data_IF_497487721357
#
_entry.id   IF_497487721357
#
_cell.length_a   1.000
_cell.length_b   1.000
_cell.length_c   1.000
_cell.angle_alpha   90.00
_cell.angle_beta   90.00
_cell.angle_gamma   90.00
#
_symmetry.space_group_name_H-M   'P 1'
#
loop_
_entity.id
_entity.type
_entity.pdbx_description
1 polymer ?
#
# COMPACT_ATOMS: atom_id res chain seq x y z
N UNK A 1 0.59 12.93 -4.84
CA UNK A 1 1.94 13.06 -5.71
C UNK A 1 2.01 14.05 -6.64
N UNK A 2 3.86 14.80 -6.78
CA UNK A 2 4.07 15.29 -7.71
C UNK A 2 5.00 14.62 -8.48
N UNK A 3 4.84 14.62 -9.64
CA UNK A 3 5.90 14.05 -10.80
C UNK A 3 6.30 15.78 -11.67
N UNK A 4 7.71 15.33 -12.66
CA UNK A 4 8.73 16.58 -12.68
C UNK A 4 8.71 16.07 -14.08
N UNK A 5 8.60 17.02 -15.07
CA UNK A 5 9.54 16.63 -16.44
C UNK A 5 9.36 18.12 -17.01
N UNK A 6 9.07 17.61 -18.96
CA UNK A 6 9.00 18.50 -19.56
C UNK A 6 7.86 18.41 -20.70
N UNK A 7 7.23 19.57 -21.34
CA UNK A 7 6.01 18.67 -22.36
C UNK A 7 4.87 17.79 -21.53
N UNK A 8 4.82 17.94 -20.89
CA UNK A 8 3.72 17.45 -19.73
C UNK A 8 2.11 18.31 -19.56
N UNK A 9 2.12 18.97 -20.48
CA UNK A 9 0.90 19.85 -20.76
C UNK A 9 0.12 19.71 -22.23
N UNK A 10 -1.40 20.01 -22.55
CA UNK A 10 -1.91 19.41 -23.10
C UNK A 10 -3.83 19.52 -22.91
N UNK A 11 -4.24 19.15 -23.79
CA UNK A 11 -5.82 19.43 -23.94
C UNK A 11 -6.31 18.22 -22.85
N UNK A 12 -5.93 17.23 -22.86
CA UNK A 12 -6.16 16.37 -21.43
C UNK A 12 -4.85 15.92 -20.90
N UNK A 13 -4.98 15.80 -19.69
CA UNK A 13 -3.97 15.15 -18.94
C UNK A 13 -4.53 14.12 -18.16
N UNK A 14 -3.81 13.11 -17.81
CA UNK A 14 -4.01 11.59 -16.81
C UNK A 14 -2.05 11.37 -16.37
N UNK A 15 -2.51 10.87 -15.13
CA UNK A 15 -1.59 10.40 -14.75
C UNK A 15 -2.18 8.54 -14.54
N UNK A 16 -1.50 7.96 -14.94
CA UNK A 16 -1.75 6.38 -15.13
C UNK A 16 -0.71 5.68 -14.41
N UNK A 17 -1.54 4.59 -13.33
CA UNK A 17 -0.84 3.79 -12.74
C UNK A 17 -1.09 2.53 -13.04
N UNK A 18 -0.21 1.43 -13.75
CA UNK A 18 0.17 0.49 -14.02
C UNK A 18 0.33 -0.93 -12.82
N UNK A 19 -0.02 -1.87 -13.20
CA UNK A 19 0.38 -3.03 -12.36
C UNK A 19 -0.50 -4.36 -13.03
N UNK A 20 0.30 -5.69 -12.96
CA UNK A 20 -0.30 -6.79 -12.98
C UNK A 20 -1.12 -7.13 -13.23
N UNK A 21 -1.82 -6.59 -12.11
CA UNK A 21 -3.30 -7.41 -10.88
C UNK A 21 -4.63 -5.95 -11.72
N UNK A 22 -4.11 -5.10 -12.11
CA UNK A 22 -4.98 -4.42 -12.63
C UNK A 22 -5.10 -4.87 -14.18
N UNK A 23 -6.59 -4.59 -14.41
CA UNK A 23 -7.09 -5.23 -15.76
C UNK A 23 -7.25 -3.54 -16.87
N UNK A 24 -6.61 -2.93 -16.31
CA UNK A 24 -6.70 -1.56 -16.91
C UNK A 24 -5.86 -0.28 -16.03
N UNK A 25 -5.08 -0.20 -16.48
CA UNK A 25 -4.54 1.41 -15.63
C UNK A 25 -5.44 2.37 -15.13
N UNK A 26 -5.12 2.90 -13.63
CA UNK A 26 -5.66 2.92 -12.91
C UNK A 26 -5.34 5.16 -12.92
N UNK A 27 -6.43 5.32 -13.54
CA UNK A 27 -6.41 7.50 -13.78
C UNK A 27 -6.69 8.00 -12.83
N UNK A 28 -5.22 8.69 -12.63
CA UNK A 28 -5.59 10.02 -11.62
C UNK A 28 -5.93 11.55 -12.91
N UNK A 29 -6.20 12.38 -12.05
CA UNK A 29 -6.60 13.25 -12.81
C UNK A 29 -5.97 14.47 -11.91
N UNK A 30 -4.95 15.13 -12.83
CA UNK A 30 -4.17 15.92 -12.47
C UNK A 30 -5.20 17.30 -11.60
N UNK A 31 -4.20 17.88 -10.48
CA UNK A 31 -4.72 19.38 -10.00
C UNK A 31 -4.58 20.14 -11.59
N UNK A 32 -5.37 21.18 -11.17
CA UNK A 32 -5.24 22.15 -12.68
C UNK A 32 -4.63 22.86 -12.32
N UNK A 33 -3.58 23.50 -11.39
CA UNK A 33 -2.43 24.30 -10.88
C UNK A 33 -1.12 23.08 -11.76
N UNK A 34 -1.13 22.14 -12.50
CA UNK A 34 -0.63 21.23 -12.90
C UNK A 34 0.12 22.28 -14.16
N UNK A 35 1.11 22.00 -14.37
CA UNK A 35 2.34 22.94 -15.44
C UNK A 35 2.69 21.57 -16.57
N UNK A 36 3.37 22.24 -17.55
CA UNK A 36 3.90 21.85 -18.55
C UNK A 36 5.45 21.07 -18.29
N UNK A 37 6.05 21.49 -17.00
CA UNK A 37 7.05 20.92 -16.36
C UNK A 37 6.65 20.16 -14.79
N UNK A 38 5.80 20.60 -14.59
CA UNK A 38 5.31 19.07 -13.38
C UNK A 38 4.01 19.15 -13.21
N UNK A 39 3.85 18.04 -13.11
CA UNK A 39 2.30 17.45 -12.40
C UNK A 39 1.42 16.76 -10.82
N UNK A 40 1.08 17.46 -10.74
CA UNK A 40 0.52 17.11 -9.35
C UNK A 40 -0.55 16.85 -9.12
N UNK A 41 -0.68 15.19 -8.75
CA UNK A 41 -1.95 14.11 -8.63
C UNK A 41 -2.20 13.55 -7.63
N UNK A 42 -3.52 14.12 -6.83
CA UNK A 42 -3.87 13.41 -5.53
C UNK A 42 -3.88 11.99 -5.92
N UNK A 43 -3.61 11.30 -4.97
CA UNK A 43 -3.76 9.76 -4.32
C UNK A 43 -4.83 9.61 -3.86
N UNK A 44 -5.96 8.96 -4.94
CA UNK A 44 -7.37 8.79 -3.77
C UNK A 44 -7.29 7.69 -2.54
N UNK A 45 -8.06 7.72 -1.60
CA UNK A 45 -8.26 6.38 -0.89
C UNK A 45 -9.34 5.71 -0.79
N UNK A 46 -8.80 5.01 -2.33
CA UNK A 46 -9.58 3.81 -3.32
C UNK A 46 -9.20 2.40 -2.79
N UNK A 47 -10.41 2.18 -1.48
CA UNK A 47 -10.06 0.73 -0.80
C UNK A 47 -10.05 -0.64 -1.38
N UNK A 48 -10.68 -0.57 -2.72
CA UNK A 48 -10.87 -2.00 -3.55
C UNK A 48 -10.19 -1.53 -5.19
N UNK A 49 -9.89 -0.51 -5.46
CA UNK A 49 -9.56 0.23 -6.98
C UNK A 49 -7.86 0.28 -6.46
N UNK A 50 -7.96 0.59 -5.62
CA UNK A 50 -5.72 0.82 -5.81
C UNK A 50 -5.32 0.02 -4.52
N UNK A 51 -5.15 -0.85 -4.67
CA UNK A 51 -4.42 -2.29 -3.71
C UNK A 51 -3.07 -1.76 -3.75
N UNK A 52 -2.45 -1.95 -2.64
CA UNK A 52 -1.16 -1.84 -2.30
C UNK A 52 -0.38 -2.60 -2.99
N UNK A 53 0.91 -2.33 -3.23
CA UNK A 53 1.98 -2.88 -4.09
C UNK A 53 2.59 -1.85 -5.29
N UNK A 54 3.38 -2.13 -6.32
CA UNK A 54 4.64 -1.32 -6.65
C UNK A 54 3.68 -1.24 -8.18
N UNK A 55 3.48 -0.63 -8.55
CA UNK A 55 3.16 0.60 -9.38
C UNK A 55 3.75 0.83 -10.74
N UNK A 56 4.07 1.19 -12.24
CA UNK A 56 4.60 2.04 -12.56
C UNK A 56 3.46 3.01 -13.23
N UNK A 57 4.28 4.69 -12.88
CA UNK A 57 3.24 6.04 -12.64
C UNK A 57 4.02 6.27 -13.95
N UNK A 58 3.38 6.81 -15.03
CA UNK A 58 3.43 7.49 -16.45
C UNK A 58 2.40 8.89 -16.22
N UNK A 59 2.71 9.49 -17.36
CA UNK A 59 1.58 10.91 -17.74
C UNK A 59 1.22 10.35 -19.11
N UNK A 60 -0.02 10.64 -18.91
CA UNK A 60 -0.43 10.74 -20.52
C UNK A 60 -0.77 12.04 -20.98
N UNK A 61 -0.73 12.63 -22.32
CA UNK A 61 -0.94 14.04 -22.68
C UNK A 61 -1.63 13.84 -23.89
N UNK A 62 -2.62 14.66 -24.13
CA UNK A 62 -2.87 14.79 -25.44
C UNK A 62 -2.58 16.34 -25.98
N UNK A 63 -2.11 16.78 -26.80
CA UNK A 63 -1.95 18.05 -27.30
C UNK A 63 -3.08 18.66 -27.65
N UNK A 64 -3.01 19.73 -27.88
CA UNK A 64 -4.03 20.71 -27.77
C UNK A 64 -3.89 21.09 -29.59
N UNK A 65 -5.32 20.45 -30.06
CA UNK A 65 -5.51 20.68 -31.54
C UNK A 65 -4.93 19.44 -31.93
N UNK A 66 -4.77 18.17 -31.77
CA UNK A 66 -4.61 16.79 -32.10
C UNK A 66 -5.81 15.98 -31.53
N UNK A 67 -6.84 16.09 -31.11
CA UNK A 67 -7.68 14.74 -30.77
C UNK A 67 -7.56 13.76 -30.84
N UNK A 68 -6.98 13.18 -30.41
CA UNK A 68 -6.63 11.62 -30.76
C UNK A 68 -5.20 10.84 -30.52
N UNK A 69 -4.28 11.91 -30.36
CA UNK A 69 -3.04 11.70 -30.14
C UNK A 69 -2.58 11.38 -28.90
N UNK A 70 -2.83 10.66 -27.90
CA UNK A 70 -2.24 10.56 -27.21
C UNK A 70 -0.67 10.18 -26.65
N UNK A 71 -0.11 11.10 -26.29
CA UNK A 71 1.17 10.69 -25.69
C UNK A 71 1.47 10.25 -24.54
N UNK A 72 2.27 9.39 -24.17
CA UNK A 72 2.73 8.66 -22.68
C UNK A 72 4.30 9.18 -22.20
N UNK A 73 4.29 9.55 -21.40
CA UNK A 73 5.96 9.76 -20.96
C UNK A 73 6.26 7.97 -20.58
N UNK A 74 8.03 7.80 -20.15
CA UNK A 74 8.55 6.63 -19.94
C UNK A 74 7.62 6.63 -18.47
N UNK A 75 8.03 5.62 -17.67
CA UNK A 75 7.28 5.41 -16.23
C UNK A 75 8.25 5.30 -15.35
N UNK A 76 7.68 6.37 -14.16
CA UNK A 76 8.55 5.77 -12.62
C UNK A 76 8.03 5.02 -11.82
N UNK A 77 8.67 3.87 -11.23
CA UNK A 77 8.78 3.11 -9.57
C UNK A 77 7.80 3.96 -8.98
N UNK A 78 6.23 3.42 -8.67
CA UNK A 78 6.19 4.10 -7.21
C UNK A 78 5.30 3.13 -6.26
N UNK A 79 5.50 3.05 -5.19
CA UNK A 79 4.78 1.83 -4.13
C UNK A 79 3.73 2.41 -3.25
N UNK A 80 2.84 1.99 -3.65
CA UNK A 80 1.61 2.09 -1.97
C UNK A 80 1.89 0.95 -1.24
N UNK A 81 2.20 1.77 0.22
CA UNK A 81 2.22 1.03 0.97
C UNK A 81 0.69 0.57 1.77
N UNK A 82 0.93 -0.79 1.80
CA UNK A 82 -0.39 -1.07 3.01
C UNK A 82 -0.43 -0.20 4.20
N UNK A 83 -1.39 0.36 5.14
CA UNK A 83 -1.31 0.70 6.49
C UNK A 83 -2.13 -0.56 7.41
N UNK A 84 -1.86 -0.54 8.73
CA UNK A 84 -2.24 -1.07 9.53
C UNK A 84 -3.60 -0.10 9.86
N UNK A 85 -4.35 -0.67 10.25
CA UNK A 85 -5.65 0.31 11.15
C UNK A 85 -6.18 -0.52 12.47
N UNK A 86 -5.98 -1.71 12.23
CA UNK A 86 -6.18 -2.34 13.56
C UNK A 86 -5.97 -3.63 14.07
N UNK A 87 -5.35 -3.88 14.91
CA UNK A 87 -4.67 -5.26 15.54
C UNK A 87 -5.22 -6.13 16.40
N UNK A 88 -6.32 -7.18 16.41
CA UNK A 88 -7.01 -7.66 17.29
C UNK A 88 -6.76 -9.36 17.54
N UNK A 89 -6.80 -9.92 18.94
CA UNK A 89 -6.54 -9.25 19.95
C UNK A 89 -5.23 -8.67 20.28
N UNK A 90 -5.73 -7.40 21.58
CA UNK A 90 -5.00 -7.14 21.64
C UNK A 90 -4.80 -6.67 23.52
N UNK A 91 -4.21 -7.35 24.31
CA UNK A 91 -3.03 -8.82 23.67
C UNK A 91 -3.18 -9.75 22.60
N UNK A 92 -2.28 -10.26 22.19
CA UNK A 92 -2.66 -11.74 21.60
C UNK A 92 -2.35 -12.72 22.18
N UNK A 93 -3.28 -13.61 22.66
CA UNK A 93 -3.13 -14.62 23.72
C UNK A 93 -2.72 -16.05 22.63
N UNK A 94 -1.53 -16.80 23.28
CA UNK A 94 -1.37 -18.17 22.72
C UNK A 94 -2.37 -18.77 23.21
N UNK A 95 -2.80 -19.98 22.43
CA UNK A 95 -3.51 -20.90 22.42
C UNK A 95 -2.20 -22.07 23.45
N UNK A 96 -2.87 -23.42 23.90
CA UNK A 96 -2.28 -24.49 24.82
C UNK A 96 -1.09 -24.97 23.64
N UNK A 97 -0.70 -24.81 22.25
CA UNK A 97 -0.13 -25.62 21.27
C UNK A 97 0.47 -24.49 21.21
N UNK A 98 1.03 -23.32 21.97
CA UNK A 98 2.18 -22.17 21.77
C UNK A 98 1.80 -21.30 20.47
N UNK A 99 0.28 -21.50 19.64
CA UNK A 99 -0.14 -20.91 18.55
C UNK A 99 -0.93 -19.35 18.90
N UNK A 100 -0.65 -18.72 18.22
CA UNK A 100 -1.99 -17.07 18.68
C UNK A 100 -2.21 -17.11 17.09
N UNK A 101 -3.13 -16.30 16.90
CA UNK A 101 -4.25 -16.09 15.94
C UNK A 101 -4.11 -14.93 16.02
N UNK A 102 -3.85 -13.93 15.40
CA UNK A 102 -4.02 -12.53 14.95
C UNK A 102 -4.71 -12.03 13.85
N UNK A 103 -6.03 -11.29 14.10
CA UNK A 103 -6.61 -10.21 12.96
C UNK A 103 -6.17 -9.44 12.22
N UNK A 104 -5.72 -8.79 11.79
CA UNK A 104 -5.77 -7.33 11.09
C UNK A 104 -6.58 -6.21 10.27
N UNK A 105 -6.76 -5.69 10.79
CA UNK A 105 -7.41 -4.90 9.51
C UNK A 105 -6.50 -3.64 8.65
N UNK A 106 -6.61 -3.71 7.88
CA UNK A 106 -5.80 -2.50 6.58
C UNK A 106 -6.47 -1.99 5.87
N UNK A 107 -5.55 -0.93 4.76
CA UNK A 107 -6.01 -0.23 3.84
C UNK A 107 -5.20 -0.43 3.16
N UNK A 108 -5.28 0.08 1.45
CA UNK A 108 -6.30 -0.34 1.23
C UNK A 108 -6.31 -2.05 1.04
N UNK A 109 -7.94 -2.19 0.54
CA UNK A 109 -7.92 -3.89 0.65
C UNK A 109 -6.75 -4.80 0.11
N UNK A 110 -6.64 -6.24 0.39
CA UNK A 110 -5.75 -7.23 -0.12
C UNK A 110 -6.94 -7.66 -1.06
N UNK A 111 -6.41 -7.96 -2.31
CA UNK A 111 -6.94 -9.09 -3.45
C UNK A 111 -6.42 -9.98 -3.23
N UNK A 112 -7.48 -11.23 -3.78
CA UNK A 112 -7.40 -12.50 -3.47
C UNK A 112 -5.77 -13.16 -3.73
N UNK A 113 -5.25 -12.37 -4.84
CA UNK A 113 -4.07 -12.94 -5.49
C UNK A 113 -2.75 -12.46 -4.86
N UNK A 114 -3.25 -11.32 -4.11
CA UNK A 114 -2.10 -10.47 -3.84
C UNK A 114 -1.57 -11.54 -2.43
N UNK A 115 -0.18 -11.62 -2.06
CA UNK A 115 0.70 -11.91 -1.03
C UNK A 115 1.00 -11.20 0.01
N UNK A 116 0.14 -11.43 1.01
CA UNK A 116 0.67 -10.32 2.32
C UNK A 116 0.85 -11.28 3.38
N UNK A 117 1.91 -11.00 4.04
CA UNK A 117 2.55 -11.45 5.04
C UNK A 117 2.60 -10.37 6.45
N UNK A 118 2.87 -11.00 7.72
CA UNK A 118 3.28 -9.91 9.09
C UNK A 118 4.56 -10.21 9.46
N UNK A 119 5.29 -9.34 9.55
CA UNK A 119 6.67 -9.14 10.11
C UNK A 119 5.92 -9.13 11.67
N UNK A 120 6.76 -10.21 12.08
CA UNK A 120 6.51 -9.36 14.10
C UNK A 120 8.47 -9.87 14.45
N UNK A 121 8.50 -9.10 14.27
CA UNK A 121 10.02 -8.77 15.32
C UNK A 121 10.76 -9.13 13.77
N UNK A 122 11.58 -10.41 13.90
CA UNK A 122 12.29 -10.99 13.04
C UNK A 122 11.75 -12.47 12.02
N UNK A 123 10.37 -12.63 13.16
CA UNK A 123 9.72 -13.57 12.03
C UNK A 123 8.65 -12.90 10.83
N UNK A 124 8.18 -13.66 9.49
CA UNK A 124 8.01 -13.55 8.75
C UNK A 124 6.24 -14.68 8.98
N UNK A 125 5.01 -14.34 9.04
CA UNK A 125 3.91 -14.99 9.22
C UNK A 125 2.66 -14.60 7.54
N UNK A 126 2.91 -15.40 6.82
CA UNK A 126 1.94 -15.43 5.72
C UNK A 126 0.21 -15.07 5.98
N UNK A 127 -0.33 -14.52 5.65
CA UNK A 127 -1.89 -14.52 5.84
C UNK A 127 -2.55 -15.37 5.17
N UNK A 128 -3.78 -15.84 5.78
CA UNK A 128 -4.52 -17.07 5.60
C UNK A 128 -4.98 -16.46 4.07
N UNK A 129 -5.50 -17.64 3.03
CA UNK A 129 -5.92 -17.48 2.09
C UNK A 129 -6.93 -16.78 2.33
N UNK A 130 -7.89 -15.80 0.95
CA UNK A 130 -9.05 -15.65 0.84
C UNK A 130 -9.45 -15.45 -0.55
N UNK A 131 -10.93 -15.14 -0.85
CA UNK A 131 -11.60 -15.26 -2.07
C UNK A 131 -12.70 -14.23 -2.60
N UNK A 132 -12.23 -13.43 -1.95
CA UNK A 132 -12.61 -11.41 -1.90
C UNK A 132 -11.16 -10.61 -1.45
N UNK A 133 -11.80 -9.43 -2.19
CA UNK A 133 -10.90 -8.37 -2.29
C UNK A 133 -11.64 -8.20 -0.03
N UNK A 134 -10.62 -8.30 0.59
CA UNK A 134 -10.70 -7.88 2.26
C UNK A 134 -9.68 -6.67 2.74
N UNK A 135 -10.67 -6.28 3.29
CA UNK A 135 -9.22 -5.26 4.36
C UNK A 135 -8.78 -6.12 5.44
N UNK A 136 -9.33 -7.32 5.42
CA UNK A 136 -9.70 -7.59 7.05
C UNK A 136 -8.71 -9.64 6.77
N UNK A 137 -7.09 -9.36 7.71
CA UNK A 137 -6.38 -10.92 7.04
C UNK A 137 -6.31 -11.37 8.55
N UNK A 138 -6.33 -12.40 8.25
CA UNK A 138 -6.23 -13.69 9.71
C UNK A 138 -4.27 -14.39 9.69
N UNK A 139 -3.95 -14.33 10.78
CA UNK A 139 -2.29 -15.01 10.61
C UNK A 139 -2.40 -15.68 12.16
N UNK A 140 -1.98 -16.88 11.97
CA UNK A 140 -1.41 -17.75 12.68
C UNK A 140 0.07 -17.84 13.18
N UNK A 141 0.49 -17.28 14.68
CA UNK A 141 1.57 -17.12 14.73
C UNK A 141 2.21 -18.13 15.13
N UNK A 142 3.24 -18.73 14.99
CA UNK A 142 4.08 -20.10 15.76
C UNK A 142 5.39 -19.72 15.98
N UNK A 143 5.86 -20.69 16.80
CA UNK A 143 7.09 -20.08 17.14
C UNK A 143 7.85 -19.04 17.98
N UNK A 144 7.26 -17.94 17.75
CA UNK A 144 7.75 -16.87 18.48
C UNK A 144 7.89 -17.22 20.19
N UNK A 145 9.09 -16.49 20.95
CA UNK A 145 9.37 -16.35 21.94
C UNK A 145 8.30 -16.56 22.92
N UNK A 146 8.29 -17.60 24.07
CA UNK A 146 6.89 -18.16 24.90
C UNK A 146 7.13 -16.66 26.35
N UNK A 147 8.08 -15.89 26.18
CA UNK A 147 8.01 -14.97 27.40
C UNK A 147 7.30 -13.25 26.48
N UNK A 148 6.07 -13.24 27.36
CA UNK A 148 5.71 -12.13 27.50
C UNK A 148 6.45 -10.76 26.55
N UNK A 149 6.05 -10.22 25.28
CA UNK A 149 6.59 -9.07 24.95
C UNK A 149 5.45 -8.21 23.94
N UNK A 150 5.93 -7.17 23.81
CA UNK A 150 6.08 -6.46 23.04
C UNK A 150 6.93 -6.08 21.52
N UNK A 151 6.14 -6.55 20.34
CA UNK A 151 6.65 -6.45 18.99
C UNK A 151 6.31 -5.23 18.61
N UNK A 152 6.82 -4.58 17.29
CA UNK A 152 6.64 -4.08 16.23
C UNK A 152 6.54 -4.80 15.17
N UNK A 153 5.62 -4.28 14.49
CA UNK A 153 5.28 -4.95 13.47
C UNK A 153 4.78 -4.03 12.29
N UNK A 154 4.90 -5.10 10.84
CA UNK A 154 4.82 -4.54 9.57
C UNK A 154 4.09 -5.65 8.64
N UNK A 155 3.11 -4.91 8.12
CA UNK A 155 2.35 -5.26 6.85
C UNK A 155 2.95 -5.61 5.48
N UNK A 156 3.50 -6.41 5.01
CA UNK A 156 3.88 -7.00 3.80
C UNK A 156 2.84 -6.83 2.79
N UNK A 157 2.75 -6.66 1.47
CA UNK A 157 2.12 -6.77 0.62
C UNK A 157 2.29 -6.90 -0.85
N UNK A 158 2.74 -7.53 -1.86
CA UNK A 158 3.47 -7.76 -2.47
C UNK A 158 5.03 -7.69 -2.49
N UNK A 159 5.62 -7.54 -1.40
CA UNK A 159 6.79 -7.18 -1.28
C UNK A 159 6.65 -5.40 -0.92
N UNK A 160 5.85 -4.89 -1.02
CA UNK A 160 5.87 -3.76 -0.23
C UNK A 160 5.24 -3.22 1.45
N UNK A 161 6.23 -3.08 2.19
CA UNK A 161 6.10 -2.99 3.66
C UNK A 161 5.27 -1.54 4.37
N UNK A 162 4.08 -1.78 5.16
CA UNK A 162 3.86 -1.05 5.96
C UNK A 162 4.77 0.13 6.57
N UNK A 163 4.39 1.36 6.52
CA UNK A 163 5.33 2.62 7.51
C UNK A 163 5.32 2.27 8.49
N UNK A 164 6.38 2.01 8.93
CA UNK A 164 6.67 1.96 10.77
C UNK A 164 6.87 2.92 11.23
N UNK A 165 7.77 4.13 10.20
CA UNK A 165 8.53 5.13 11.23
C UNK A 165 7.59 6.27 10.37
N UNK A 166 6.90 7.22 11.28
CA UNK A 166 6.31 8.48 11.24
C UNK A 166 6.79 8.75 10.94
N UNK A 167 6.75 9.81 9.34
CA UNK A 167 7.61 10.59 9.07
C UNK A 167 7.07 11.71 8.45
N UNK A 168 6.00 12.21 9.35
CA UNK A 168 5.40 13.64 9.60
C UNK A 168 5.58 14.00 10.67
N UNK A 169 6.15 13.51 11.81
CA UNK A 169 6.63 13.96 12.79
C UNK A 169 7.92 14.84 12.96
N UNK A 170 8.19 15.86 13.70
CA UNK A 170 9.69 16.40 13.56
C UNK A 170 10.88 15.76 14.14
N UNK A 171 10.51 14.73 14.93
CA UNK A 171 11.94 13.47 14.51
C UNK A 171 11.09 12.02 14.36
N UNK A 172 11.65 11.38 13.55
CA UNK A 172 11.28 10.12 12.86
C UNK A 172 10.91 9.56 14.14
N UNK A 173 9.82 8.68 14.39
CA UNK A 173 8.93 7.83 15.34
C UNK A 173 8.79 6.84 14.89
N UNK A 174 8.74 5.51 16.04
CA UNK A 174 8.09 4.12 15.68
C UNK A 174 6.39 4.58 15.54
N UNK A 175 5.49 4.05 14.91
CA UNK A 175 4.20 4.15 14.92
C UNK A 175 3.39 3.50 15.81
N UNK A 176 3.06 4.13 16.61
CA UNK A 176 2.41 3.00 17.86
C UNK A 176 1.59 2.05 17.69
N UNK A 177 0.79 2.50 16.14
CA UNK A 177 -0.51 1.60 16.12
C UNK A 177 0.08 0.26 15.36
N UNK A 178 1.24 0.38 15.31
CA UNK A 178 2.13 -1.02 15.03
C UNK A 178 2.78 -1.90 15.93
N UNK A 179 2.14 -1.45 16.92
CA UNK A 179 2.92 -2.94 18.10
C UNK A 179 1.89 -3.58 18.48
N UNK A 180 2.39 -4.79 18.79
CA UNK A 180 1.59 -5.85 19.60
C UNK A 180 2.13 -6.27 20.87
N UNK A 181 1.42 -6.83 21.20
CA UNK A 181 2.00 -7.72 22.77
C UNK A 181 1.65 -8.53 22.71
N UNK A 182 2.46 -9.86 22.41
CA UNK A 182 1.87 -11.28 22.62
C UNK A 182 2.37 -11.91 24.44
N UNK A 183 1.32 -12.33 25.18
CA UNK A 183 1.37 -13.60 25.66
C UNK A 183 1.15 -14.73 25.87
#
# INVERSE_FOLDING_TARGET
MILRGHDLAGATVRVKLTRSLLPAPYELTPDPASTATQVVAPLPDDQAGLPAGAYAASVAASPSGSAGDERESNALPLSIAPRIRQISPQPVVRDPNGQATVTLLCSPEVWPDQRASLIVGDAEFLAAPRTAKSDTLEFTLSGLPAVPRTYFVRLRIDGVDSLLIDHAAPAPAYDPSQTMVVQ
#
